data_IF_363561375518
#
_entry.id   IF_363561375518
#
_cell.length_a   1.000
_cell.length_b   1.000
_cell.length_c   1.000
_cell.angle_alpha   90.00
_cell.angle_beta   90.00
_cell.angle_gamma   90.00
#
_symmetry.space_group_name_H-M   'P 1'
#
loop_
_entity.id
_entity.type
_entity.pdbx_description
1 polymer ?
#
# COMPACT_ATOMS: atom_id res chain seq x y z
N UNK A 1 -45.61 -21.24 49.27
CA UNK A 1 -43.88 -21.75 48.91
C UNK A 1 -43.37 -21.34 47.64
N UNK A 2 -43.07 -20.17 47.72
CA UNK A 2 -42.11 -19.26 46.19
C UNK A 2 -40.67 -19.31 46.52
N UNK A 3 -40.30 -20.49 44.91
CA UNK A 3 -39.13 -20.67 44.65
C UNK A 3 -38.64 -19.25 43.90
N UNK A 4 -37.10 -18.42 44.53
CA UNK A 4 -36.97 -17.57 43.99
C UNK A 4 -35.58 -18.24 42.74
N UNK A 5 -35.46 -18.58 41.96
CA UNK A 5 -34.42 -18.72 41.26
C UNK A 5 -33.43 -17.40 41.18
N UNK A 6 -32.12 -17.59 41.57
CA UNK A 6 -30.91 -16.82 41.48
C UNK A 6 -30.56 -17.08 40.29
N UNK A 7 -30.24 -15.82 38.78
CA UNK A 7 -29.85 -16.10 38.45
C UNK A 7 -28.45 -15.57 38.49
N UNK A 8 -27.50 -15.74 38.53
CA UNK A 8 -25.80 -15.77 38.66
C UNK A 8 -25.77 -15.12 37.30
N UNK A 9 -25.69 -13.84 36.91
CA UNK A 9 -25.07 -13.36 35.68
C UNK A 9 -23.00 -13.28 35.98
N UNK A 10 -22.91 -14.13 35.18
CA UNK A 10 -20.97 -14.30 34.94
C UNK A 10 -20.85 -13.67 33.54
N UNK A 11 -20.56 -11.89 34.24
CA UNK A 11 -19.91 -11.38 33.63
C UNK A 11 -18.10 -11.45 33.07
N UNK A 12 -18.31 -12.39 31.33
CA UNK A 12 -16.97 -13.00 31.02
C UNK A 12 -16.46 -11.33 30.50
N UNK A 13 -15.67 -11.22 31.44
CA UNK A 13 -14.52 -10.43 30.82
C UNK A 13 -13.60 -10.89 29.72
N UNK A 14 -13.93 -10.49 28.19
CA UNK A 14 -12.83 -10.63 27.34
C UNK A 14 -11.79 -9.77 27.76
N UNK A 15 -10.96 -10.47 28.44
CA UNK A 15 -9.50 -10.03 28.85
C UNK A 15 -9.12 -10.38 27.55
N UNK A 16 -8.64 -9.09 26.64
CA UNK A 16 -7.51 -9.53 25.38
C UNK A 16 -5.98 -10.03 26.02
N UNK A 17 -5.92 -11.33 25.81
CA UNK A 17 -4.89 -11.94 26.35
C UNK A 17 -3.40 -11.59 25.03
N UNK A 18 -2.99 -10.43 25.73
CA UNK A 18 -1.54 -10.30 25.06
C UNK A 18 -0.84 -11.53 25.06
N UNK A 19 -0.09 -11.86 23.58
CA UNK A 19 0.42 -13.05 24.13
C UNK A 19 1.86 -13.14 24.90
N UNK A 20 1.44 -13.93 25.74
CA UNK A 20 2.92 -13.86 26.70
C UNK A 20 4.37 -14.28 25.99
N UNK A 21 5.11 -13.28 25.50
CA UNK A 21 6.56 -13.65 25.32
C UNK A 21 7.46 -15.11 26.30
N UNK A 22 7.78 -15.88 25.65
CA UNK A 22 8.17 -17.12 26.28
C UNK A 22 9.32 -16.85 26.89
N UNK A 23 9.96 -17.13 27.74
CA UNK A 23 11.01 -16.80 29.10
C UNK A 23 11.86 -17.53 27.91
N UNK A 24 12.08 -18.78 27.02
CA UNK A 24 13.44 -18.96 26.38
C UNK A 24 13.68 -18.00 25.31
N UNK A 25 12.67 -17.35 24.68
CA UNK A 25 13.19 -16.53 23.58
C UNK A 25 13.20 -15.13 24.40
N UNK A 26 12.75 -14.26 25.45
CA UNK A 26 13.60 -13.50 26.10
C UNK A 26 14.80 -13.53 26.27
N UNK A 27 15.30 -14.48 27.16
CA UNK A 27 16.73 -14.93 27.61
C UNK A 27 17.36 -14.94 26.32
N UNK A 28 17.24 -15.38 24.61
CA UNK A 28 17.92 -15.47 24.00
C UNK A 28 18.02 -14.57 22.75
N UNK A 29 16.76 -13.18 22.75
CA UNK A 29 16.67 -12.04 22.65
C UNK A 29 17.83 -11.31 23.16
N UNK A 30 17.78 -10.94 24.63
CA UNK A 30 18.65 -10.57 25.57
C UNK A 30 20.27 -10.83 25.32
N UNK A 31 20.43 -12.04 25.04
CA UNK A 31 22.34 -12.61 24.88
C UNK A 31 22.67 -12.19 23.70
N UNK A 32 21.25 -12.63 21.84
CA UNK A 32 21.94 -11.78 21.40
C UNK A 32 22.16 -10.16 21.49
N UNK A 33 21.47 -9.29 21.72
CA UNK A 33 21.68 -7.83 22.51
C UNK A 33 22.93 -7.45 22.83
N UNK A 34 23.13 -8.76 24.00
CA UNK A 34 24.14 -8.36 24.42
C UNK A 34 25.58 -8.33 23.65
N UNK A 35 25.79 -9.67 22.82
CA UNK A 35 26.63 -10.02 22.09
C UNK A 35 26.76 -9.03 21.04
N UNK A 36 25.97 -8.29 20.48
CA UNK A 36 25.80 -7.63 19.62
C UNK A 36 26.17 -6.29 19.76
N UNK A 37 26.05 -5.61 21.00
CA UNK A 37 26.70 -4.66 21.19
C UNK A 37 27.99 -4.41 21.78
N UNK A 38 28.21 -5.70 22.27
CA UNK A 38 29.62 -5.97 22.48
C UNK A 38 30.90 -6.20 21.35
N UNK A 39 29.90 -6.09 20.11
CA UNK A 39 31.29 -6.88 18.59
C UNK A 39 31.32 -8.45 19.28
N UNK A 40 30.43 -9.18 19.55
CA UNK A 40 31.05 -10.82 19.62
C UNK A 40 30.32 -11.40 18.77
N UNK A 41 30.45 -11.60 17.12
CA UNK A 41 29.99 -12.58 16.33
C UNK A 41 30.57 -13.86 16.45
N UNK A 42 31.38 -14.45 17.33
CA UNK A 42 31.34 -15.68 17.43
C UNK A 42 30.79 -15.97 18.36
N UNK A 43 29.97 -15.07 19.68
CA UNK A 43 29.61 -15.68 20.60
C UNK A 43 28.05 -15.67 19.97
N UNK A 44 27.78 -14.90 18.96
CA UNK A 44 26.77 -15.05 18.61
C UNK A 44 26.67 -16.57 17.73
N UNK A 45 27.27 -16.55 17.02
CA UNK A 45 27.38 -17.57 16.20
C UNK A 45 27.51 -19.20 16.72
N UNK A 46 27.96 -18.90 18.36
CA UNK A 46 27.80 -19.71 19.33
C UNK A 46 25.87 -20.76 19.41
N UNK A 47 24.99 -19.39 19.51
CA UNK A 47 23.88 -19.37 19.60
C UNK A 47 22.84 -20.55 18.76
N UNK A 48 23.71 -20.23 17.30
CA UNK A 48 23.17 -21.44 16.59
C UNK A 48 22.71 -23.06 16.18
N UNK A 49 22.12 -23.37 15.64
CA UNK A 49 21.55 -24.68 15.31
C UNK A 49 22.72 -25.01 14.80
N UNK A 50 22.73 -26.32 14.65
CA UNK A 50 23.54 -26.83 13.61
C UNK A 50 23.52 -26.91 12.23
N UNK A 51 22.47 -26.95 11.81
CA UNK A 51 21.57 -26.33 10.46
C UNK A 51 21.53 -24.84 10.33
N UNK A 52 21.55 -24.00 10.99
CA UNK A 52 21.66 -22.84 10.61
C UNK A 52 23.26 -22.54 10.37
N UNK A 53 24.65 -22.81 11.38
CA UNK A 53 25.45 -23.19 10.91
C UNK A 53 26.72 -23.29 9.77
N UNK A 54 25.88 -24.31 9.06
CA UNK A 54 25.66 -25.50 7.67
C UNK A 54 25.35 -24.12 7.17
N UNK A 55 24.19 -23.72 7.08
CA UNK A 55 23.56 -22.79 5.73
C UNK A 55 24.53 -21.21 5.98
N UNK A 56 24.87 -20.65 7.25
CA UNK A 56 25.75 -19.50 7.65
C UNK A 56 26.73 -19.57 7.95
N UNK A 57 27.70 -20.33 7.38
CA UNK A 57 28.90 -19.88 7.95
C UNK A 57 29.67 -18.90 8.49
N UNK A 58 30.18 -19.23 9.59
CA UNK A 58 31.39 -18.75 10.23
C UNK A 58 31.77 -16.66 9.64
N UNK A 59 32.86 -17.43 8.82
CA UNK A 59 33.31 -16.31 7.46
C UNK A 59 32.35 -15.65 6.94
N UNK A 60 31.19 -16.13 6.31
CA UNK A 60 30.26 -14.92 5.95
C UNK A 60 29.11 -13.81 7.21
N UNK A 61 28.98 -14.97 8.03
CA UNK A 61 28.28 -14.30 9.25
C UNK A 61 28.78 -12.86 9.63
N UNK A 62 30.08 -13.24 9.66
CA UNK A 62 30.98 -11.78 11.02
C UNK A 62 31.18 -11.13 9.99
N UNK A 63 31.20 -11.00 8.58
CA UNK A 63 31.81 -9.67 8.10
C UNK A 63 30.05 -8.94 8.01
N UNK A 64 29.24 -9.59 7.76
CA UNK A 64 27.58 -9.07 8.01
C UNK A 64 27.41 -8.40 8.99
N UNK A 65 27.48 -9.16 10.29
CA UNK A 65 27.23 -8.68 11.29
C UNK A 65 28.18 -7.47 11.59
N UNK A 66 29.55 -7.43 11.47
CA UNK A 66 30.55 -6.14 11.44
C UNK A 66 30.00 -5.03 10.50
N UNK A 67 29.48 -5.23 9.30
CA UNK A 67 28.78 -4.41 8.27
C UNK A 67 27.33 -3.46 9.18
N UNK A 68 26.55 -4.62 9.75
CA UNK A 68 25.29 -4.55 10.32
C UNK A 68 25.55 -3.09 11.66
N UNK A 69 26.53 -3.78 12.03
CA UNK A 69 27.12 -2.86 13.31
C UNK A 69 27.17 -1.61 12.77
N UNK A 70 28.19 -1.50 12.32
CA UNK A 70 28.43 -0.06 11.53
C UNK A 70 27.17 0.99 10.82
N UNK A 71 26.25 0.48 10.17
CA UNK A 71 25.50 1.15 9.62
C UNK A 71 23.89 1.34 11.07
N UNK A 72 23.75 0.51 11.58
CA UNK A 72 22.64 0.71 12.63
C UNK A 72 23.09 0.71 14.10
N UNK A 73 24.19 0.77 14.21
CA UNK A 73 24.74 1.36 15.97
C UNK A 73 24.36 0.11 17.00
N UNK A 74 23.77 0.42 17.66
CA UNK A 74 23.71 -0.26 19.20
C UNK A 74 22.33 -0.63 18.94
N UNK A 75 21.98 -2.26 19.73
CA UNK A 75 20.54 -2.26 20.38
C UNK A 75 20.33 -1.63 21.18
N UNK A 76 19.21 -0.86 21.00
CA UNK A 76 19.23 0.15 22.15
C UNK A 76 18.05 -0.39 23.19
N UNK A 77 17.07 -1.13 22.87
CA UNK A 77 15.76 -1.74 23.40
C UNK A 77 15.68 -3.03 22.27
N UNK A 78 15.19 -4.24 22.92
CA UNK A 78 14.14 -5.29 22.04
C UNK A 78 12.51 -5.06 22.56
N UNK A 79 11.90 -4.73 22.69
CA UNK A 79 10.05 -5.29 22.21
C UNK A 79 9.65 -6.12 22.19
N UNK A 80 8.92 -6.84 23.01
CA UNK A 80 8.53 -8.29 22.33
C UNK A 80 7.14 -7.45 21.88
N UNK A 81 6.72 -8.04 20.67
CA UNK A 81 5.33 -8.01 19.66
C UNK A 81 4.42 -9.05 19.61
N UNK A 82 4.66 -10.62 19.25
CA UNK A 82 4.03 -11.20 18.99
C UNK A 82 4.75 -12.98 18.86
N UNK A 83 4.51 -14.10 19.38
CA UNK A 83 4.93 -15.17 19.29
C UNK A 83 3.98 -15.76 18.87
N UNK A 84 3.96 -16.73 17.86
CA UNK A 84 3.42 -17.94 16.90
C UNK A 84 4.11 -18.77 16.07
N UNK A 85 3.85 -19.88 16.37
CA UNK A 85 4.17 -21.07 15.09
C UNK A 85 5.80 -20.61 15.57
N UNK A 86 6.36 -20.67 16.22
CA UNK A 86 7.38 -21.42 17.24
C UNK A 86 8.77 -20.06 16.43
N UNK A 87 7.88 -18.80 16.14
CA UNK A 87 8.69 -17.39 16.00
C UNK A 87 7.92 -16.38 16.75
N UNK A 88 9.02 -15.73 17.42
CA UNK A 88 9.12 -14.31 18.02
C UNK A 88 9.54 -13.22 17.34
N UNK A 89 8.77 -12.33 17.56
CA UNK A 89 8.94 -11.00 16.67
C UNK A 89 9.17 -10.15 17.90
N UNK A 90 10.27 -9.64 17.88
CA UNK A 90 10.75 -8.09 18.68
C UNK A 90 11.05 -6.92 17.52
N UNK A 91 10.59 -5.98 18.49
CA UNK A 91 10.90 -4.40 17.73
C UNK A 91 12.38 -3.86 18.32
N UNK A 92 13.27 -4.20 17.78
CA UNK A 92 14.32 -3.83 18.05
C UNK A 92 14.96 -2.40 17.35
N UNK A 93 15.29 -1.48 18.57
CA UNK A 93 15.44 -0.07 18.30
C UNK A 93 16.78 -0.21 18.20
N UNK A 94 17.58 0.18 17.28
CA UNK A 94 19.11 0.49 17.18
C UNK A 94 19.38 2.13 17.74
N UNK A 95 20.42 2.39 17.32
CA UNK A 95 21.04 3.45 17.15
C UNK A 95 20.40 5.05 16.09
N UNK A 96 20.72 4.12 15.17
CA UNK A 96 20.17 4.32 13.30
C UNK A 96 18.87 4.62 12.94
N UNK A 97 17.96 2.98 13.33
CA UNK A 97 17.13 2.74 13.03
C UNK A 97 16.48 1.42 13.28
N UNK A 98 15.10 1.18 13.34
CA UNK A 98 14.49 0.54 14.08
C UNK A 98 13.81 -0.90 13.13
N UNK A 99 14.08 -2.12 13.75
CA UNK A 99 13.91 -3.34 12.86
C UNK A 99 13.22 -4.08 13.82
N UNK A 100 12.53 -5.59 12.92
CA UNK A 100 11.98 -6.27 13.60
C UNK A 100 12.56 -7.24 13.37
N UNK A 101 13.29 -7.74 14.60
CA UNK A 101 14.12 -8.82 15.10
C UNK A 101 13.45 -10.53 15.09
N UNK A 102 13.35 -11.53 14.26
CA UNK A 102 11.98 -12.22 14.08
C UNK A 102 13.43 -13.69 14.81
N UNK A 103 12.99 -14.34 15.59
CA UNK A 103 13.70 -15.11 16.16
C UNK A 103 12.39 -16.70 16.24
N UNK A 104 13.63 -17.41 15.71
CA UNK A 104 13.09 -19.15 15.85
C UNK A 104 13.97 -19.75 16.50
N UNK A 105 13.61 -21.08 17.34
CA UNK A 105 14.43 -21.45 18.48
C UNK A 105 14.06 -23.24 18.14
N UNK A 106 14.79 -24.29 18.24
CA UNK A 106 14.97 -25.48 18.68
C UNK A 106 14.60 -25.71 19.95
N UNK A 107 14.51 -27.49 20.08
CA UNK A 107 14.32 -27.81 21.72
C UNK A 107 14.86 -27.35 22.61
N UNK A 108 16.35 -27.31 22.20
CA UNK A 108 17.65 -26.55 22.93
C UNK A 108 17.80 -25.33 22.92
N UNK A 109 17.12 -24.80 22.84
CA UNK A 109 16.93 -23.06 22.73
C UNK A 109 18.15 -22.79 21.65
N UNK A 110 18.51 -23.12 20.86
CA UNK A 110 19.39 -23.23 19.58
C UNK A 110 18.63 -22.13 18.44
N UNK A 111 19.25 -21.24 18.27
CA UNK A 111 18.70 -20.21 16.67
C UNK A 111 18.41 -20.86 15.28
N UNK A 112 17.24 -21.29 15.40
CA UNK A 112 16.91 -21.81 14.07
C UNK A 112 16.92 -20.43 12.88
N UNK A 113 16.47 -19.12 13.21
CA UNK A 113 16.25 -18.37 12.37
C UNK A 113 16.78 -17.44 13.14
N UNK A 114 16.98 -16.26 12.61
CA UNK A 114 17.69 -14.71 13.24
C UNK A 114 17.83 -13.51 12.07
N UNK A 115 16.38 -13.21 11.89
CA UNK A 115 16.27 -12.42 10.54
C UNK A 115 15.90 -11.14 11.18
N UNK A 116 16.65 -10.29 10.69
CA UNK A 116 16.20 -8.68 10.90
C UNK A 116 15.56 -7.89 9.40
N UNK A 117 14.54 -7.61 9.70
CA UNK A 117 13.56 -6.66 8.79
C UNK A 117 13.25 -5.62 9.14
N UNK A 118 13.13 -4.54 8.00
CA UNK A 118 12.50 -3.25 8.58
C UNK A 118 11.91 -3.13 9.39
N UNK A 119 11.48 -2.49 10.58
CA UNK A 119 10.18 -2.22 11.24
C UNK A 119 9.45 -1.06 10.67
N UNK A 120 8.57 -1.25 10.24
CA UNK A 120 7.16 -0.16 9.35
C UNK A 120 6.56 -0.24 10.58
N UNK A 121 5.93 1.05 10.86
CA UNK A 121 5.20 1.65 12.21
C UNK A 121 3.84 1.33 10.95
N UNK A 122 2.39 0.67 11.86
CA UNK A 122 1.55 0.16 11.22
C UNK A 122 0.94 1.89 10.65
N UNK A 123 0.33 2.20 10.20
CA UNK A 123 -0.30 3.29 9.96
C UNK A 123 -1.54 3.77 10.87
N UNK A 124 -0.54 4.86 11.57
CA UNK A 124 -2.18 4.93 12.34
C UNK A 124 -3.06 5.62 11.77
N UNK A 125 -4.32 4.68 12.49
CA UNK A 125 -6.30 4.73 11.82
C UNK A 125 -6.00 5.79 12.13
N UNK A 126 -7.40 6.66 11.15
CA UNK A 126 -8.08 8.28 11.76
C UNK A 126 -9.40 7.50 11.82
N UNK A 127 -10.12 7.87 12.75
CA UNK A 127 -11.46 8.08 12.93
C UNK A 127 -12.36 8.28 11.74
N UNK A 128 -13.38 7.24 11.56
CA UNK A 128 -14.71 7.95 10.30
C UNK A 128 -15.86 8.50 11.28
N UNK A 129 -16.47 9.28 10.48
CA UNK A 129 -17.34 10.22 11.37
C UNK A 129 -18.50 9.20 11.92
N UNK A 130 -18.72 9.15 13.20
CA UNK A 130 -19.60 8.34 13.59
C UNK A 130 -20.98 7.89 12.83
N UNK A 131 -21.32 8.44 12.03
CA UNK A 131 -22.64 8.60 11.50
C UNK A 131 -22.55 7.43 10.41
N UNK A 132 -21.51 7.75 9.43
CA UNK A 132 -21.03 6.89 8.34
C UNK A 132 -20.95 5.20 9.02
N UNK A 133 -21.68 3.99 7.84
CA UNK A 133 -21.31 2.63 8.42
C UNK A 133 -20.42 2.22 7.09
N UNK A 134 -19.52 1.54 7.89
CA UNK A 134 -18.57 0.97 6.93
C UNK A 134 -19.53 -0.73 6.94
N UNK A 135 -18.95 -1.41 5.97
CA UNK A 135 -18.91 -2.43 5.91
C UNK A 135 -18.10 -3.28 5.19
N UNK A 136 -17.81 -4.52 5.09
CA UNK A 136 -17.00 -5.56 4.62
C UNK A 136 -17.88 -5.85 2.85
N UNK A 137 -17.33 -5.66 1.55
CA UNK A 137 -17.02 -6.14 0.91
C UNK A 137 -16.02 -7.47 0.40
N UNK A 138 -16.45 -8.49 -0.26
CA UNK A 138 -15.59 -9.65 -1.01
C UNK A 138 -15.92 -9.88 -2.41
N UNK A 139 -15.27 -9.36 -3.44
CA UNK A 139 -15.13 -10.21 -4.87
C UNK A 139 -14.46 -11.32 -4.72
N UNK A 140 -15.02 -12.64 -4.75
CA UNK A 140 -14.45 -13.66 -5.44
C UNK A 140 -14.06 -13.42 -6.48
N UNK A 141 -12.74 -13.89 -7.17
CA UNK A 141 -11.63 -14.06 -8.23
C UNK A 141 -11.26 -15.56 -8.51
N UNK A 142 -11.09 -15.89 -9.76
CA UNK A 142 -10.49 -17.32 -9.90
C UNK A 142 -9.35 -17.40 -9.16
N UNK A 143 -8.72 -17.20 -9.02
CA UNK A 143 -7.56 -17.23 -8.11
C UNK A 143 -7.29 -16.38 -6.32
N UNK A 144 -8.67 -16.78 -5.99
CA UNK A 144 -8.98 -16.54 -4.67
C UNK A 144 -9.73 -15.30 -4.35
N UNK A 145 -9.40 -13.84 -3.68
CA UNK A 145 -10.89 -12.95 -3.20
C UNK A 145 -10.32 -11.45 -2.90
N UNK A 146 -10.61 -10.40 -3.51
CA UNK A 146 -10.26 -9.03 -3.26
C UNK A 146 -11.51 -8.81 -1.96
N UNK A 147 -10.48 -8.18 -0.75
CA UNK A 147 -11.31 -7.58 0.08
C UNK A 147 -11.26 -5.94 -0.04
N UNK A 148 -12.30 -5.46 0.41
CA UNK A 148 -12.65 -3.88 0.34
C UNK A 148 -13.37 -3.50 1.50
N UNK A 149 -13.94 -2.43 1.60
CA UNK A 149 -14.90 -1.94 3.03
C UNK A 149 -15.59 -0.73 1.86
N UNK A 150 -16.96 -1.14 2.29
CA UNK A 150 -18.08 0.16 1.87
C UNK A 150 -18.38 0.89 2.48
N UNK A 151 -18.39 2.12 2.53
CA UNK A 151 -18.68 2.98 3.23
C UNK A 151 -20.02 3.76 2.95
N UNK A 152 -20.81 4.04 3.44
CA UNK A 152 -22.55 4.55 3.38
C UNK A 152 -22.73 5.51 4.57
N UNK A 153 -23.18 6.34 3.63
CA UNK A 153 -23.73 7.78 4.82
C UNK A 153 -25.17 7.09 5.43
N UNK A 154 -25.44 7.77 6.66
CA UNK A 154 -26.58 7.65 7.57
C UNK A 154 -27.79 7.81 6.53
N UNK A 155 -28.56 7.16 6.99
CA UNK A 155 -30.27 7.24 6.62
C UNK A 155 -30.44 7.56 5.07
N UNK A 156 -30.07 7.08 3.89
CA UNK A 156 -29.90 7.82 2.47
C UNK A 156 -30.94 7.50 2.30
N UNK A 157 -31.96 8.35 1.49
CA UNK A 157 -33.19 8.13 1.36
C UNK A 157 -33.55 8.23 -0.27
N UNK A 158 -33.38 6.73 -0.71
CA UNK A 158 -33.27 5.95 -2.17
C UNK A 158 -31.89 5.91 -2.33
N UNK A 159 -32.07 6.05 -3.93
CA UNK A 159 -30.62 5.10 -4.27
C UNK A 159 -29.89 6.61 -4.37
N UNK A 160 -28.38 6.24 -3.77
CA UNK A 160 -27.27 7.73 -4.03
C UNK A 160 -26.46 6.67 -5.40
N UNK A 161 -25.68 7.90 -4.99
CA UNK A 161 -23.92 7.38 -5.79
C UNK A 161 -23.04 6.74 -5.35
N UNK A 162 -22.65 6.04 -5.64
CA UNK A 162 -20.86 5.59 -5.21
C UNK A 162 -20.07 5.39 -6.12
N UNK A 163 -18.90 5.66 -5.78
CA UNK A 163 -17.72 6.01 -6.03
C UNK A 163 -16.53 4.37 -5.69
N UNK A 164 -15.99 3.85 -6.66
CA UNK A 164 -15.15 2.74 -6.39
C UNK A 164 -13.84 3.78 -6.69
N UNK A 165 -12.88 3.76 -5.58
CA UNK A 165 -11.34 4.45 -5.16
C UNK A 165 -10.52 3.37 -5.87
N UNK A 166 -9.51 3.40 -7.02
CA UNK A 166 -8.59 2.19 -7.27
C UNK A 166 -7.68 2.96 -6.49
N UNK A 167 -6.59 2.06 -5.97
CA UNK A 167 -5.38 2.58 -5.57
C UNK A 167 -4.21 3.02 -6.71
N UNK A 168 -3.35 3.57 -6.26
CA UNK A 168 -1.58 3.90 -7.34
C UNK A 168 -1.17 2.77 -7.31
N UNK A 169 0.26 2.45 -7.46
CA UNK A 169 1.17 2.14 -7.91
C UNK A 169 1.87 1.50 -6.14
N UNK A 170 2.08 0.37 -6.53
CA UNK A 170 2.64 -0.78 -5.09
C UNK A 170 2.07 -1.54 -4.06
N UNK A 171 1.93 -2.00 -3.32
CA UNK A 171 1.37 -2.79 -2.07
C UNK A 171 0.46 -1.64 -1.43
N UNK A 172 0.00 -0.91 -1.40
CA UNK A 172 -1.11 0.29 -1.39
C UNK A 172 -2.41 -0.95 -1.15
N UNK A 173 -2.96 -0.13 0.26
CA UNK A 173 -3.97 -1.15 1.19
C UNK A 173 -4.93 -0.14 0.41
N UNK A 174 -6.29 -0.41 1.57
CA UNK A 174 -7.94 0.11 1.07
C UNK A 174 -7.35 1.56 1.47
N UNK A 175 -7.08 1.69 2.33
CA UNK A 175 -7.47 2.88 3.59
C UNK A 175 -5.86 3.98 2.80
N UNK A 176 -5.20 3.42 1.37
CA UNK A 176 -4.44 4.19 1.09
C UNK A 176 -2.98 4.17 1.48
N UNK A 177 -2.77 3.52 1.94
CA UNK A 177 -1.13 3.26 3.07
C UNK A 177 -0.45 2.17 2.54
N UNK A 178 0.75 2.55 2.55
CA UNK A 178 2.26 1.98 1.82
C UNK A 178 3.03 1.56 2.89
N UNK A 179 2.75 0.82 4.36
CA UNK A 179 4.38 0.85 5.13
C UNK A 179 5.66 1.19 4.67
N UNK A 180 5.71 -0.14 4.15
CA UNK A 180 6.84 -0.62 3.31
C UNK A 180 7.68 -0.01 2.87
N UNK A 181 6.61 0.96 1.70
CA UNK A 181 7.23 2.14 1.59
C UNK A 181 7.36 3.66 1.89
N UNK A 182 6.79 3.95 3.35
CA UNK A 182 6.73 5.25 3.94
C UNK A 182 5.35 5.43 3.87
N UNK A 183 4.61 5.17 2.94
CA UNK A 183 2.85 6.03 2.76
C UNK A 183 2.13 5.36 4.03
N UNK A 184 1.66 6.42 4.73
CA UNK A 184 0.94 6.06 6.00
C UNK A 184 0.13 7.59 6.25
N UNK A 185 -0.49 7.77 5.04
CA UNK A 185 -1.32 8.94 4.66
C UNK A 185 -2.61 8.82 5.13
N UNK A 186 -3.56 7.66 5.20
CA UNK A 186 -4.58 7.58 5.67
C UNK A 186 -5.71 8.12 4.19
N UNK A 187 -4.87 8.33 3.00
CA UNK A 187 -5.65 8.98 1.96
C UNK A 187 -7.39 8.99 1.43
N UNK A 188 -7.28 7.44 1.12
CA UNK A 188 -8.32 6.69 0.69
C UNK A 188 -9.31 6.87 1.90
N UNK A 189 -8.81 6.32 2.84
CA UNK A 189 -9.82 6.51 3.95
C UNK A 189 -11.00 8.19 4.55
N UNK A 190 -9.48 8.87 4.86
CA UNK A 190 -10.22 10.49 4.39
C UNK A 190 -10.92 10.71 3.41
N UNK A 191 -11.05 10.44 1.95
CA UNK A 191 -11.37 10.79 0.82
C UNK A 191 -13.01 10.00 1.21
N UNK A 192 -13.25 8.68 1.68
CA UNK A 192 -14.41 7.79 2.02
C UNK A 192 -15.33 8.54 2.98
N UNK A 193 -14.52 9.14 3.99
CA UNK A 193 -15.33 9.55 4.90
C UNK A 193 -16.17 11.28 4.55
N UNK A 194 -14.95 12.29 3.56
CA UNK A 194 -15.73 13.40 3.72
C UNK A 194 -17.02 12.75 2.05
N UNK A 195 -16.28 11.79 1.18
CA UNK A 195 -18.01 11.23 0.31
C UNK A 195 -19.05 10.75 0.94
N UNK A 196 -18.62 10.07 2.17
CA UNK A 196 -20.34 9.76 3.06
C UNK A 196 -20.74 11.27 4.02
N UNK A 197 -20.03 12.07 4.58
CA UNK A 197 -20.68 13.23 4.79
C UNK A 197 -21.28 13.66 4.01
N UNK A 198 -21.26 13.87 2.75
CA UNK A 198 -21.31 14.24 1.49
C UNK A 198 -22.55 13.61 0.68
N UNK A 199 -22.93 12.41 1.55
CA UNK A 199 -24.26 11.69 0.69
C UNK A 199 -23.98 10.87 -0.36
N UNK A 200 -22.57 10.26 -0.51
CA UNK A 200 -21.94 9.61 -1.72
C UNK A 200 -21.06 8.13 -0.92
N UNK A 201 -21.99 7.17 -1.25
CA UNK A 201 -21.11 5.32 -1.05
C UNK A 201 -20.18 5.81 -2.00
N UNK A 202 -18.62 4.82 -1.17
CA UNK A 202 -17.67 5.13 -1.76
C UNK A 202 -17.34 3.38 -1.11
N UNK A 203 -16.29 3.22 -2.12
CA UNK A 203 -15.76 1.62 -1.96
C UNK A 203 -14.19 1.50 -2.41
N UNK A 204 -13.51 0.66 -0.82
CA UNK A 204 -12.07 0.84 -0.89
C UNK A 204 -11.88 0.00 -0.81
N UNK A 205 -10.71 -0.95 -1.77
CA UNK A 205 -10.15 -2.30 -1.43
C UNK A 205 -8.62 -2.67 -1.18
N UNK A 206 -8.24 -3.68 -0.64
CA UNK A 206 -6.81 -3.59 -1.20
C UNK A 206 -6.69 -4.49 -2.16
N UNK A 207 -5.57 -4.10 -2.46
CA UNK A 207 -4.85 -4.65 -3.88
C UNK A 207 -4.74 -5.98 -3.81
N UNK A 208 -4.32 -6.84 -4.84
CA UNK A 208 -3.70 -8.31 -4.97
C UNK A 208 -2.53 -8.81 -4.03
N UNK A 209 -2.32 -9.91 -3.27
CA UNK A 209 -1.57 -9.95 -2.65
C UNK A 209 -1.10 -8.68 -0.78
N UNK A 210 -1.92 -7.70 -0.82
CA UNK A 210 -1.84 -6.82 0.10
C UNK A 210 -3.45 -6.49 1.40
N UNK A 211 -2.92 -6.42 2.43
CA UNK A 211 -3.79 -6.21 3.31
C UNK A 211 -4.92 -7.89 3.81
N UNK A 212 -6.01 -7.93 3.56
CA UNK A 212 -7.24 -8.90 3.56
C UNK A 212 -7.40 -9.74 2.60
N UNK A 213 -6.69 -9.20 0.87
CA UNK A 213 -7.14 -10.13 0.14
C UNK A 213 -6.08 -10.89 -0.18
N UNK A 214 -6.73 -12.14 -0.73
CA UNK A 214 -6.04 -13.34 -0.77
C UNK A 214 -6.33 -13.59 -2.39
N UNK A 215 -5.12 -14.08 -2.78
CA UNK A 215 -4.63 -15.06 -4.21
C UNK A 215 -3.72 -15.92 -3.76
N UNK A 216 -3.80 -17.14 -4.92
CA UNK A 216 -3.39 -18.01 -5.45
C UNK A 216 -1.79 -17.53 -6.58
N UNK A 217 -2.03 -16.83 -7.26
CA UNK A 217 -1.44 -16.08 -7.91
C UNK A 217 0.39 -15.89 -7.29
N UNK A 218 1.14 -15.97 -7.48
CA UNK A 218 2.38 -16.01 -7.23
C UNK A 218 2.63 -14.30 -7.83
N UNK A 219 3.75 -13.41 -6.99
CA UNK A 219 3.87 -11.67 -7.83
C UNK A 219 4.36 -12.03 -8.90
N UNK A 220 5.46 -13.15 -9.74
CA UNK A 220 6.04 -13.40 -10.78
C UNK A 220 5.17 -13.58 -12.02
N UNK A 221 3.50 -14.09 -11.61
CA UNK A 221 2.39 -14.57 -12.30
C UNK A 221 1.19 -13.19 -12.88
N UNK A 222 1.51 -12.41 -11.91
CA UNK A 222 0.95 -11.00 -11.54
C UNK A 222 1.12 -10.18 -13.10
N UNK A 223 0.23 -9.64 -13.89
CA UNK A 223 0.34 -8.45 -14.61
C UNK A 223 -0.53 -7.18 -14.47
N UNK A 224 -0.70 -6.52 -15.17
CA UNK A 224 -1.44 -5.12 -15.18
C UNK A 224 -2.80 -5.70 -15.35
N UNK A 225 -3.21 -6.55 -16.14
CA UNK A 225 -4.52 -6.56 -16.55
C UNK A 225 -5.16 -7.30 -15.06
N UNK A 226 -4.66 -7.62 -14.15
CA UNK A 226 -5.41 -8.43 -13.23
C UNK A 226 -5.73 -7.51 -11.73
N UNK A 227 -5.21 -6.20 -12.14
CA UNK A 227 -5.42 -5.33 -11.62
C UNK A 227 -6.97 -4.29 -12.20
N UNK A 228 -6.73 -4.70 -13.77
CA UNK A 228 -8.07 -4.14 -14.34
C UNK A 228 -9.35 -5.10 -14.00
N UNK A 229 -9.27 -6.15 -14.40
CA UNK A 229 -10.15 -7.44 -13.94
C UNK A 229 -10.62 -7.07 -12.49
N UNK A 230 -10.28 -7.03 -11.77
CA UNK A 230 -10.18 -6.93 -10.01
C UNK A 230 -11.46 -5.54 -10.04
N UNK A 231 -11.15 -4.71 -10.55
CA UNK A 231 -11.80 -3.59 -10.86
C UNK A 231 -13.39 -3.75 -11.77
N UNK A 232 -13.09 -3.98 -12.58
CA UNK A 232 -14.55 -4.15 -13.50
C UNK A 232 -15.48 -5.55 -12.80
N UNK A 233 -14.38 -6.60 -11.69
CA UNK A 233 -15.27 -7.26 -11.11
C UNK A 233 -16.25 -6.56 -9.96
N UNK A 234 -15.56 -5.42 -9.33
CA UNK A 234 -16.03 -4.25 -8.18
C UNK A 234 -17.01 -3.77 -8.63
N UNK A 235 -16.79 -2.91 -9.71
CA UNK A 235 -17.94 -2.56 -10.76
C UNK A 235 -18.93 -3.12 -11.22
N UNK A 236 -18.92 -4.09 -11.23
CA UNK A 236 -19.99 -5.21 -11.67
C UNK A 236 -20.87 -5.38 -10.48
N UNK A 237 -19.99 -5.59 -9.38
CA UNK A 237 -20.85 -6.11 -7.69
C UNK A 237 -21.83 -4.57 -7.63
N UNK A 238 -20.75 -3.43 -7.88
CA UNK A 238 -21.55 -2.01 -6.66
C UNK A 238 -22.90 -2.01 -8.37
N UNK A 239 -23.15 -2.22 -9.61
CA UNK A 239 -23.76 -2.17 -10.63
C UNK A 239 -25.06 -3.20 -10.27
N UNK A 240 -25.40 -4.01 -9.95
CA UNK A 240 -25.79 -5.30 -9.27
C UNK A 240 -26.66 -4.41 -8.28
N UNK A 241 -25.60 -3.83 -7.02
CA UNK A 241 -26.32 -3.26 -5.76
C UNK A 241 -27.81 -2.49 -6.21
N UNK A 242 -28.85 -2.50 -5.82
CA UNK A 242 -29.76 -1.97 -6.05
C UNK A 242 -29.91 -0.69 -4.84
N UNK A 243 -28.78 -0.45 -4.01
CA UNK A 243 -28.81 0.78 -3.06
C UNK A 243 -28.01 2.17 -4.29
N UNK A 244 -27.43 1.90 -5.25
CA UNK A 244 -27.04 2.85 -5.73
C UNK A 244 -27.65 3.07 -6.93
N UNK A 245 -27.48 4.62 -7.44
CA UNK A 245 -28.08 5.19 -8.75
C UNK A 245 -27.16 5.51 -9.82
N UNK A 246 -26.05 5.38 -9.27
CA UNK A 246 -24.73 5.39 -10.49
C UNK A 246 -23.77 4.94 -9.73
N UNK A 247 -22.76 4.30 -10.92
CA UNK A 247 -21.60 4.14 -10.16
C UNK A 247 -20.66 4.93 -11.05
N UNK A 248 -19.53 5.68 -10.32
CA UNK A 248 -18.31 6.23 -10.60
C UNK A 248 -17.22 5.92 -10.39
N UNK A 249 -16.03 5.82 -11.56
CA UNK A 249 -14.69 5.25 -10.77
C UNK A 249 -13.75 6.11 -10.90
N UNK A 250 -13.12 6.04 -10.02
CA UNK A 250 -11.92 7.00 -9.14
C UNK A 250 -10.46 6.48 -9.40
N UNK A 251 -9.89 6.73 -10.07
CA UNK A 251 -8.65 6.29 -10.26
C UNK A 251 -7.54 6.89 -9.62
N UNK A 252 -6.53 6.57 -8.77
CA UNK A 252 -5.08 7.71 -8.14
C UNK A 252 -4.19 7.32 -8.72
N UNK A 253 -3.53 7.77 -9.18
CA UNK A 253 -1.93 8.09 -9.70
C UNK A 253 -1.79 6.66 -10.38
N UNK A 254 -1.18 5.34 -10.97
CA UNK A 254 -1.37 4.03 -11.95
C UNK A 254 -2.76 3.37 -11.78
N UNK A 255 -3.74 4.05 -11.04
CA UNK A 255 -5.35 3.24 -10.80
C UNK A 255 -6.04 4.34 -11.31
N UNK A 256 -5.53 5.53 -12.37
CA UNK A 256 -5.98 6.31 -13.27
C UNK A 256 -6.05 5.25 -14.43
N UNK A 257 -4.71 5.37 -14.77
CA UNK A 257 -4.95 3.63 -16.28
C UNK A 257 -5.91 2.89 -15.75
N UNK A 258 -5.73 1.98 -14.65
CA UNK A 258 -6.71 1.26 -14.23
C UNK A 258 -8.34 1.06 -14.42
N UNK A 259 -8.50 2.33 -14.09
CA UNK A 259 -9.47 2.80 -13.74
C UNK A 259 -10.26 3.06 -15.23
N UNK A 260 -9.13 3.73 -16.65
CA UNK A 260 -9.72 4.00 -17.75
C UNK A 260 -9.59 2.84 -18.68
N UNK A 261 -9.31 1.62 -18.23
CA UNK A 261 -9.18 0.22 -18.52
C UNK A 261 -10.59 -0.52 -18.18
N UNK A 262 -10.71 -0.61 -16.85
CA UNK A 262 -11.90 -0.86 -15.95
C UNK A 262 -13.38 -0.88 -16.40
N UNK A 263 -13.26 1.03 -17.58
CA UNK A 263 -14.50 1.41 -17.58
C UNK A 263 -14.85 0.58 -18.68
N UNK A 264 -14.54 0.37 -19.45
CA UNK A 264 -14.69 0.04 -20.90
C UNK A 264 -16.21 -0.98 -20.75
N UNK A 265 -16.83 -0.78 -21.63
CA UNK A 265 -18.06 -1.52 -21.94
C UNK A 265 -18.56 -1.55 -20.58
N UNK A 266 -18.22 -1.04 -19.11
CA UNK A 266 -19.17 -0.84 -18.35
C UNK A 266 -19.99 0.14 -17.97
N UNK A 267 -21.47 -0.28 -16.99
CA UNK A 267 -22.22 0.69 -17.15
C UNK A 267 -22.04 1.69 -16.13
N UNK A 268 -20.33 2.33 -16.20
CA UNK A 268 -20.66 3.70 -15.24
C UNK A 268 -21.00 5.15 -15.69
N UNK A 269 -20.59 5.86 -14.78
CA UNK A 269 -21.91 7.40 -15.35
C UNK A 269 -20.72 8.65 -15.33
N UNK A 270 -19.61 8.30 -14.60
CA UNK A 270 -18.51 9.02 -14.69
C UNK A 270 -17.19 8.32 -14.27
N UNK A 271 -16.49 9.01 -14.73
CA UNK A 271 -14.74 8.69 -14.43
C UNK A 271 -13.80 9.92 -14.06
N UNK A 272 -13.02 9.77 -12.66
CA UNK A 272 -12.31 10.47 -12.06
C UNK A 272 -10.91 10.33 -12.11
N UNK A 273 -9.73 11.04 -12.45
CA UNK A 273 -8.46 10.64 -12.61
C UNK A 273 -7.78 11.65 -11.84
N UNK A 274 -6.90 11.59 -10.92
CA UNK A 274 -6.76 12.25 -9.43
C UNK A 274 -5.04 11.93 -9.19
N UNK A 275 -4.24 13.07 -9.58
CA UNK A 275 -2.78 12.53 -10.19
C UNK A 275 -2.36 11.81 -11.16
N UNK A 276 -2.72 11.40 -12.24
CA UNK A 276 -2.66 10.20 -13.35
C UNK A 276 -1.87 10.68 -13.89
N UNK A 277 -1.05 9.97 -14.71
CA UNK A 277 0.00 10.14 -15.24
C UNK A 277 -0.71 10.08 -16.75
N UNK A 278 -0.58 10.79 -17.83
CA UNK A 278 -0.48 11.13 -19.65
C UNK A 278 0.55 10.34 -20.07
N UNK A 279 1.76 10.34 -19.65
CA UNK A 279 2.47 9.50 -20.31
C UNK A 279 2.44 7.93 -19.20
N UNK A 280 3.04 7.23 -20.67
CA UNK A 280 3.49 5.44 -20.19
C UNK A 280 4.18 5.67 -19.15
N UNK A 281 3.84 4.70 -18.24
CA UNK A 281 4.30 4.06 -16.76
C UNK A 281 6.04 3.96 -17.34
N UNK A 282 6.57 3.59 -17.84
CA UNK A 282 7.88 3.73 -18.22
C UNK A 282 8.63 4.68 -18.96
N UNK A 283 8.52 5.94 -19.22
CA UNK A 283 8.66 7.41 -19.15
C UNK A 283 8.85 7.81 -18.16
N UNK A 284 7.52 7.74 -17.30
CA UNK A 284 7.55 8.31 -15.93
C UNK A 284 8.49 7.65 -15.09
N UNK A 285 8.37 6.63 -14.85
CA UNK A 285 9.42 6.31 -13.67
C UNK A 285 10.82 6.32 -14.39
N UNK A 286 11.28 6.19 -15.41
CA UNK A 286 12.53 6.83 -15.77
C UNK A 286 13.02 8.16 -15.26
N UNK A 287 11.95 8.98 -15.41
CA UNK A 287 12.09 10.52 -14.88
C UNK A 287 12.30 10.87 -13.84
N UNK A 288 11.31 9.64 -13.20
CA UNK A 288 11.86 9.37 -11.29
C UNK A 288 13.34 9.16 -10.88
N UNK A 289 13.85 7.99 -11.68
CA UNK A 289 14.51 7.70 -11.35
C UNK A 289 16.08 8.51 -11.74
N UNK A 290 15.62 9.63 -12.36
CA UNK A 290 16.58 11.40 -12.75
C UNK A 290 17.18 11.91 -10.75
N UNK A 291 16.52 11.38 -9.50
CA UNK A 291 16.49 11.69 -8.53
C UNK A 291 17.91 10.66 -8.40
N UNK A 292 17.86 9.76 -8.59
CA UNK A 292 18.68 8.83 -8.07
C UNK A 292 20.40 8.88 -8.74
N UNK A 293 21.46 8.49 -8.09
CA UNK A 293 22.89 8.56 -8.81
C UNK A 293 22.67 7.90 -9.67
N UNK A 294 23.90 8.44 -10.86
CA UNK A 294 24.08 8.32 -12.47
C UNK A 294 24.27 6.54 -12.43
N UNK A 295 24.72 5.37 -11.96
CA UNK A 295 24.69 4.11 -11.87
C UNK A 295 23.63 3.49 -11.30
N UNK A 296 22.45 3.99 -10.55
CA UNK A 296 21.36 3.54 -9.97
C UNK A 296 20.67 3.83 -11.88
N UNK A 297 20.60 4.93 -12.23
CA UNK A 297 20.00 4.99 -13.16
C UNK A 297 20.01 4.18 -14.62
N UNK A 298 21.26 4.22 -14.92
CA UNK A 298 21.98 3.30 -15.68
C UNK A 298 22.14 1.79 -15.45
N UNK A 299 21.97 1.34 -14.45
CA UNK A 299 21.80 0.06 -14.03
C UNK A 299 19.65 -0.27 -14.46
N UNK A 300 18.97 0.55 -13.99
CA UNK A 300 17.00 0.81 -14.44
C UNK A 300 16.98 0.74 -16.32
N UNK A 301 18.09 1.79 -16.53
CA UNK A 301 17.69 1.80 -17.79
C UNK A 301 18.13 0.36 -18.54
N UNK A 302 19.26 0.23 -18.44
CA UNK A 302 19.51 -1.49 -18.96
C UNK A 302 18.68 -2.39 -18.93
N UNK A 303 18.01 -2.44 -17.55
CA UNK A 303 17.04 -3.38 -16.97
C UNK A 303 15.39 -3.24 -18.16
N UNK A 304 15.40 -2.13 -18.20
CA UNK A 304 14.17 -1.61 -18.58
C UNK A 304 13.80 -1.98 -20.66
N UNK A 305 16.19 -1.64 -21.19
CA UNK A 305 15.93 -1.91 -22.42
C UNK A 305 15.93 -3.58 -22.69
N UNK A 306 16.20 -4.34 -21.56
CA UNK A 306 15.72 -6.07 -21.74
C UNK A 306 14.32 -6.05 -21.62
N UNK A 307 13.64 -5.43 -20.72
CA UNK A 307 12.43 -5.53 -20.87
C UNK A 307 11.52 -5.66 -22.02
N UNK A 308 11.74 -4.37 -22.68
CA UNK A 308 11.36 -3.85 -24.11
C UNK A 308 11.61 -4.98 -25.10
N UNK A 309 12.82 -5.85 -24.83
CA UNK A 309 12.97 -6.73 -25.77
C UNK A 309 12.69 -7.96 -25.19
N UNK A 310 11.38 -7.92 -24.40
CA UNK A 310 10.81 -9.04 -23.94
C UNK A 310 11.64 -10.17 -22.74
N UNK A 311 12.96 -9.79 -22.04
CA UNK A 311 13.85 -10.02 -21.40
C UNK A 311 13.75 -9.59 -20.18
N UNK A 312 13.89 -10.76 -19.11
CA UNK A 312 14.00 -11.13 -17.91
C UNK A 312 15.57 -10.42 -17.36
N UNK A 313 15.50 -10.00 -16.09
CA UNK A 313 17.15 -9.72 -15.49
C UNK A 313 17.15 -9.96 -13.98
N UNK A 314 17.89 -10.65 -13.88
CA UNK A 314 18.10 -10.94 -12.13
C UNK A 314 19.52 -9.82 -11.77
N UNK A 315 19.87 -8.64 -12.63
CA UNK A 315 21.14 -7.81 -12.45
C UNK A 315 20.29 -6.70 -12.17
N UNK A 316 19.75 -6.60 -11.06
CA UNK A 316 18.96 -5.43 -10.24
C UNK A 316 20.05 -4.50 -8.65
N UNK A 317 20.09 -3.57 -9.38
CA UNK A 317 20.89 -3.07 -7.91
C UNK A 317 19.82 -2.62 -6.54
N UNK A 318 20.45 -3.27 -5.76
CA UNK A 318 19.35 -3.47 -4.62
C UNK A 318 18.72 -2.26 -3.93
N UNK A 319 18.85 -0.83 -4.29
CA UNK A 319 18.24 0.38 -4.40
C UNK A 319 17.07 0.07 -5.12
N UNK A 320 16.63 -0.42 -6.48
CA UNK A 320 15.71 -0.59 -7.27
C UNK A 320 15.13 -1.97 -6.75
N UNK A 321 15.66 -2.75 -5.81
CA UNK A 321 14.35 -3.84 -5.76
C UNK A 321 13.01 -3.69 -5.56
N UNK A 322 12.37 -2.64 -4.58
CA UNK A 322 11.25 -2.37 -4.53
C UNK A 322 10.48 -1.70 -5.44
N UNK A 323 11.15 -1.34 -6.80
CA UNK A 323 10.09 -1.40 -8.30
C UNK A 323 11.25 -2.06 -9.16
N UNK A 324 11.66 -2.26 -9.55
CA UNK A 324 12.43 -3.81 -10.30
C UNK A 324 12.76 -5.04 -10.32
N UNK A 325 12.66 -5.46 -8.75
CA UNK A 325 12.93 -6.77 -8.78
C UNK A 325 12.74 -7.97 -9.99
N UNK A 326 13.13 -9.38 -10.12
CA UNK A 326 12.95 -10.05 -11.37
C UNK A 326 11.23 -10.58 -11.09
N UNK A 327 10.97 -10.83 -9.98
CA UNK A 327 9.44 -10.85 -9.68
C UNK A 327 8.40 -10.16 -10.40
N UNK A 328 8.34 -8.83 -10.36
CA UNK A 328 7.34 -7.47 -10.87
C UNK A 328 7.91 -7.31 -12.16
N UNK A 329 8.91 -7.53 -12.40
CA UNK A 329 9.31 -7.65 -14.30
C UNK A 329 8.26 -7.54 -15.27
N UNK A 330 7.89 -8.84 -15.03
CA UNK A 330 6.55 -9.24 -15.68
C UNK A 330 5.07 -8.72 -16.13
N UNK A 331 4.98 -7.73 -14.32
CA UNK A 331 4.02 -6.96 -14.25
C UNK A 331 4.60 -5.63 -15.06
N UNK A 332 5.62 -5.13 -14.74
CA UNK A 332 6.25 -3.72 -15.42
C UNK A 332 6.39 -3.67 -17.11
N UNK A 333 6.29 -5.05 -17.56
CA UNK A 333 6.51 -4.98 -18.87
C UNK A 333 4.52 -5.06 -19.85
N UNK A 334 4.16 -5.45 -19.08
CA UNK A 334 2.61 -5.48 -19.18
C UNK A 334 2.07 -3.62 -19.29
N UNK A 335 1.98 -3.68 -17.49
CA UNK A 335 1.79 -1.70 -17.75
C UNK A 335 2.47 -0.75 -18.50
N UNK A 336 3.84 -1.21 -18.88
CA UNK A 336 4.62 -0.31 -20.21
C UNK A 336 3.66 -0.23 -21.44
N UNK A 337 2.53 -1.38 -22.14
CA UNK A 337 1.81 -1.29 -23.50
C UNK A 337 0.89 -0.36 -23.40
N UNK A 338 0.85 0.28 -22.25
CA UNK A 338 -0.64 1.49 -22.31
C UNK A 338 0.19 2.71 -22.01
N UNK A 339 -0.64 3.39 -22.64
CA UNK A 339 -0.40 5.46 -22.92
C UNK A 339 -1.29 5.98 -22.38
N UNK A 340 -2.00 6.22 -21.23
CA UNK A 340 -3.15 6.90 -20.76
C UNK A 340 -3.83 7.99 -21.29
N UNK A 341 -2.87 8.66 -22.27
CA UNK A 341 -3.19 9.68 -23.06
C UNK A 341 -4.26 9.26 -24.15
N UNK A 342 -3.58 7.74 -24.96
CA UNK A 342 -4.82 7.29 -25.94
C UNK A 342 -5.93 6.36 -25.03
N UNK A 343 -5.56 6.27 -23.91
CA UNK A 343 -6.68 5.11 -23.08
C UNK A 343 -8.00 6.12 -22.83
N UNK A 344 -7.50 7.78 -22.24
CA UNK A 344 -8.76 8.07 -21.94
C UNK A 344 -9.37 9.00 -23.27
N UNK A 345 -8.43 8.90 -24.35
CA UNK A 345 -8.96 9.26 -25.64
C UNK A 345 -10.48 8.65 -25.60
N UNK A 346 -10.52 7.13 -25.11
CA UNK A 346 -11.46 6.00 -25.68
C UNK A 346 -12.59 6.36 -24.66
N UNK A 347 -12.24 7.24 -23.82
CA UNK A 347 -13.98 7.22 -22.51
C UNK A 347 -14.79 7.97 -23.35
N UNK A 348 -16.28 7.45 -23.24
CA UNK A 348 -17.69 8.17 -23.64
C UNK A 348 -18.02 8.80 -22.55
N UNK A 349 -17.84 8.44 -21.19
CA UNK A 349 -18.41 8.79 -20.54
C UNK A 349 -17.49 10.60 -19.77
N UNK A 350 -18.83 10.95 -18.76
CA UNK A 350 -17.94 12.37 -18.78
C UNK A 350 -16.83 11.95 -17.37
N UNK A 351 -15.72 13.13 -17.60
CA UNK A 351 -14.45 12.52 -17.09
C UNK A 351 -13.83 14.29 -16.36
N UNK A 352 -13.62 13.78 -15.07
CA UNK A 352 -12.84 14.67 -14.37
C UNK A 352 -11.07 14.56 -13.98
N UNK A 353 -10.86 15.20 -14.54
CA UNK A 353 -9.19 15.18 -14.28
C UNK A 353 -8.87 15.78 -13.42
N UNK A 354 -7.94 15.74 -12.38
CA UNK A 354 -7.47 16.09 -11.15
C UNK A 354 -6.11 16.19 -10.48
N UNK A 355 -5.06 17.64 -10.51
CA UNK A 355 -3.95 17.40 -10.24
C UNK A 355 -3.39 18.39 -9.59
N UNK A 356 -2.37 18.31 -8.77
CA UNK A 356 -2.07 19.12 -7.31
C UNK A 356 -0.64 19.83 -8.11
N UNK A 357 -0.65 20.84 -7.65
CA UNK A 357 0.74 21.59 -8.62
C UNK A 357 1.85 21.38 -7.88
N UNK A 358 2.21 20.94 -6.63
CA UNK A 358 3.30 20.59 -5.98
C UNK A 358 3.61 18.96 -5.82
N UNK A 359 2.55 18.47 -7.08
CA UNK A 359 3.35 16.60 -6.92
C UNK A 359 3.98 16.40 -7.64
N UNK A 360 5.19 16.22 -6.56
CA UNK A 360 6.75 15.48 -7.14
C UNK A 360 6.21 13.94 -7.73
N UNK A 361 5.49 13.12 -7.89
CA UNK A 361 5.55 11.99 -8.75
C UNK A 361 5.06 12.25 -9.79
N UNK A 362 3.98 12.68 -10.51
CA UNK A 362 3.37 13.22 -12.26
C UNK A 362 3.38 14.34 -11.70
N UNK A 363 3.97 15.23 -12.88
CA UNK A 363 3.78 16.40 -12.96
C UNK A 363 2.77 17.32 -13.72
N UNK A 364 1.76 18.40 -13.47
CA UNK A 364 1.21 19.39 -13.41
C UNK A 364 0.98 18.73 -15.41
N UNK A 365 1.92 19.03 -15.78
CA UNK A 365 2.34 18.77 -16.94
C UNK A 365 1.30 17.27 -17.98
N UNK A 366 1.48 15.95 -17.37
CA UNK A 366 0.81 15.17 -17.60
C UNK A 366 -0.92 15.36 -17.34
N UNK A 367 -1.06 15.86 -16.81
CA UNK A 367 -2.69 16.64 -16.37
C UNK A 367 -3.27 17.00 -17.83
N UNK A 368 -2.20 17.79 -18.23
CA UNK A 368 -2.42 18.98 -19.45
C UNK A 368 -2.46 17.57 -20.92
N UNK A 369 -1.83 16.92 -20.92
CA UNK A 369 -1.56 15.90 -22.08
C UNK A 369 -2.95 15.04 -21.99
N UNK A 370 -3.57 14.45 -20.50
CA UNK A 370 -4.85 13.68 -20.20
C UNK A 370 -5.56 14.76 -21.05
N UNK A 371 -6.14 16.21 -20.72
CA UNK A 371 -6.65 17.46 -21.13
C UNK A 371 -7.29 17.60 -22.21
N UNK A 372 -5.79 17.61 -22.98
CA UNK A 372 -5.38 17.30 -24.40
C UNK A 372 -5.98 16.52 -25.12
N UNK A 373 -5.67 15.40 -24.82
CA UNK A 373 -6.13 13.68 -25.41
C UNK A 373 -7.80 13.45 -25.25
N UNK A 374 -8.55 14.09 -23.93
CA UNK A 374 -9.87 14.30 -23.59
C UNK A 374 -10.40 15.90 -23.75
N UNK A 375 -10.78 16.59 -24.89
CA UNK A 375 -10.80 17.99 -24.79
C UNK A 375 -11.64 18.43 -23.97
N UNK A 376 -13.11 17.47 -23.70
CA UNK A 376 -14.40 17.57 -23.24
C UNK A 376 -14.37 17.38 -22.01
N UNK A 377 -12.99 17.21 -21.11
CA UNK A 377 -13.07 16.40 -19.77
C UNK A 377 -12.78 17.79 -18.81
N UNK A 378 -13.26 18.04 -17.57
CA UNK A 378 -13.00 18.76 -17.00
C UNK A 378 -11.85 18.89 -16.08
N UNK A 379 -11.06 19.51 -16.20
CA UNK A 379 -9.71 20.12 -15.80
C UNK A 379 -9.83 20.42 -14.92
N UNK A 380 -9.06 20.10 -13.18
CA UNK A 380 -9.50 20.63 -11.55
C UNK A 380 -7.19 20.55 -10.99
N UNK A 381 -6.86 22.20 -11.59
CA UNK A 381 -5.62 22.26 -11.14
C UNK A 381 -5.72 22.56 -9.36
N UNK A 382 -5.03 22.23 -8.43
CA UNK A 382 -5.21 22.43 -6.88
C UNK A 382 -4.43 22.59 -6.91
N UNK A 383 -4.30 24.07 -6.29
CA UNK A 383 -2.66 24.63 -5.70
C UNK A 383 -2.25 23.96 -4.66
N UNK A 384 -1.09 23.78 -4.25
CA UNK A 384 -0.25 22.89 -3.50
C UNK A 384 -0.68 21.91 -2.91
N UNK A 385 -1.41 20.89 -3.83
CA UNK A 385 -1.50 19.55 -3.21
C UNK A 385 -0.81 19.10 -4.47
N UNK A 386 -0.07 18.17 -3.18
CA UNK A 386 1.10 17.09 -3.18
C UNK A 386 0.01 15.45 -4.03
N UNK A 387 1.02 14.76 -4.49
CA UNK A 387 0.41 12.93 -4.71
C UNK A 387 -0.36 12.33 -3.89
N UNK A 388 0.08 12.69 -2.66
CA UNK A 388 -0.81 12.10 -1.96
C UNK A 388 -2.34 13.32 -1.58
N UNK A 389 -2.57 13.57 -1.91
CA UNK A 389 -3.71 14.29 -1.90
C UNK A 389 -3.47 15.82 -0.92
N UNK A 390 -2.73 16.30 -0.13
CA UNK A 390 -2.78 16.86 0.78
C UNK A 390 -1.50 18.37 0.55
N UNK A 391 -2.01 19.19 1.32
CA UNK A 391 -1.24 20.08 1.09
C UNK A 391 0.48 20.42 1.28
N UNK A 392 1.15 20.89 0.18
CA UNK A 392 2.17 20.52 0.79
C UNK A 392 3.40 21.55 0.28
N UNK A 393 4.55 22.14 0.37
CA UNK A 393 5.11 23.08 -0.49
C UNK A 393 5.92 22.32 -1.33
N UNK A 394 6.30 23.21 -2.58
CA UNK A 394 6.78 23.06 -3.39
C UNK A 394 8.47 21.58 -3.38
N UNK A 395 9.22 22.42 -2.27
CA UNK A 395 10.39 21.51 -1.54
C UNK A 395 9.97 20.33 -1.88
N UNK A 396 10.99 19.03 -2.41
CA UNK A 396 10.71 17.87 -2.54
C UNK A 396 11.01 17.12 -1.16
N UNK A 397 11.69 17.76 0.12
CA UNK A 397 11.79 16.71 1.33
C UNK A 397 10.35 17.45 2.11
N UNK A 398 10.52 18.39 2.06
CA UNK A 398 9.42 19.01 3.01
C UNK A 398 7.93 18.07 2.52
N UNK A 399 7.84 18.28 1.21
CA UNK A 399 6.55 17.58 0.42
C UNK A 399 6.62 16.26 0.57
N UNK A 400 7.81 14.94 0.57
CA UNK A 400 7.71 13.97 1.06
C UNK A 400 7.55 13.74 2.18
N UNK A 401 8.19 14.08 2.92
CA UNK A 401 8.15 14.34 4.31
C UNK A 401 6.13 14.43 4.90
N UNK A 402 5.23 14.92 3.74
CA UNK A 402 4.02 14.38 4.35
C UNK A 402 3.47 13.63 3.86
N UNK A 403 4.16 12.27 3.39
CA UNK A 403 3.12 11.17 2.63
C UNK A 403 3.31 10.65 3.94
N UNK A 404 3.62 10.33 5.65
CA UNK A 404 3.27 9.45 6.30
C UNK A 404 3.12 10.16 7.24
N UNK A 405 2.42 11.51 7.06
CA UNK A 405 1.37 11.97 8.42
C UNK A 405 -0.22 11.81 8.25
N UNK A 406 -0.65 11.12 9.21
CA UNK A 406 -2.10 10.53 8.97
C UNK A 406 -2.80 11.37 9.68
N UNK A 407 -2.50 12.89 9.98
CA UNK A 407 -3.43 12.90 10.50
C UNK A 407 -3.55 14.76 9.57
N UNK A 408 -2.59 14.86 8.49
CA UNK A 408 -3.29 16.19 7.37
C UNK A 408 -4.07 15.80 6.46
N UNK A 409 -4.93 16.57 6.94
CA UNK A 409 -6.31 16.29 5.95
C UNK A 409 -5.84 16.43 4.36
N UNK A 410 -7.10 16.08 3.86
CA UNK A 410 -7.21 16.01 2.19
C UNK A 410 -7.13 17.58 1.68
N UNK A 411 -7.03 18.19 0.72
CA UNK A 411 -7.13 19.66 0.17
C UNK A 411 -8.96 19.62 0.00
N UNK A 412 -9.37 20.49 0.77
CA UNK A 412 -10.50 20.73 0.69
C UNK A 412 -11.07 20.45 -0.68
N UNK A 413 -10.60 21.66 -1.67
CA UNK A 413 -10.73 21.92 -3.20
C UNK A 413 -10.98 20.81 -3.94
N UNK A 414 -10.04 19.21 -3.55
CA UNK A 414 -10.37 18.37 -3.83
C UNK A 414 -11.71 17.36 -4.18
N UNK A 415 -11.78 17.15 -2.32
CA UNK A 415 -13.56 16.82 -2.19
C UNK A 415 -14.83 18.00 -2.69
N UNK A 416 -14.28 19.11 -2.68
CA UNK A 416 -15.65 19.71 -3.67
C UNK A 416 -15.61 19.38 -4.84
N UNK A 417 -14.59 19.42 -5.55
CA UNK A 417 -14.48 19.31 -7.13
C UNK A 417 -15.23 17.93 -7.32
N UNK A 418 -14.68 17.12 -6.65
CA UNK A 418 -15.19 16.06 -6.74
C UNK A 418 -16.48 15.71 -6.56
N UNK A 419 -17.13 16.20 -5.37
CA UNK A 419 -18.63 15.98 -5.11
C UNK A 419 -19.28 17.18 -5.81
N UNK A 420 -19.04 18.14 -6.28
CA UNK A 420 -19.56 18.73 -7.32
C UNK A 420 -19.85 17.98 -8.82
N UNK A 421 -18.66 17.47 -9.41
CA UNK A 421 -18.69 16.76 -10.22
C UNK A 421 -19.79 15.32 -10.16
N UNK A 422 -19.54 14.26 -9.43
CA UNK A 422 -20.38 13.05 -9.05
C UNK A 422 -22.15 14.07 -9.07
N UNK A 423 -22.37 14.85 -8.50
CA UNK A 423 -23.52 15.65 -7.71
C UNK A 423 -24.24 15.67 -9.68
N UNK A 424 -23.18 16.55 -10.44
CA UNK A 424 -23.54 16.96 -11.61
C UNK A 424 -24.10 15.93 -12.85
N UNK A 425 -23.74 14.60 -12.43
CA UNK A 425 -24.07 13.83 -13.61
C UNK A 425 -24.76 13.66 -13.60
N UNK A 426 -26.16 12.91 -14.76
CA UNK A 426 -27.14 12.95 -14.92
C UNK A 426 -27.32 11.08 -15.25
#
# INVERSE_FOLDING_TARGET
MKKIYLIAFVLLFAARLKAQEPANYAAVANKFKQFYNSNQPDSIFTMFSPEMKASLPLDKFKPTTVQLKSQLGNIKQNTFLKYSSQLAVYKATFDNAVFLLNISLNSQNKLTALLLSPYVEEAKSIAMDASLKESPVLLKTFSGSISGTLTTPPNAQGKIPVVIIIAGSGPTDRDGNSPKLGLNGNTYKMLANELGKNGIASLRYDKRLVGQSVTTTKEKQLRFEDYVDDAVGLVNLLNEDQRFSKVIVLGHSEGSLVGMLAIRDQPVRGYISVAGAGRSADIVVTEQMKAYPKFIQDNFKTMLDSLKKGKFTDNIDPKLYPIARPDIQPYLLSWFRYSPAREIKKVKIPVLIVQGTTDIQVPATDADLLKKAKSDAVLLMIPNMNHVLKEAPADKEQNAATYSKPDLPLKPELVTGIVNFIKGLK
#
